data_IF_783914963820
#
_entry.id   IF_783914963820
#
_cell.length_a   1.000
_cell.length_b   1.000
_cell.length_c   1.000
_cell.angle_alpha   90.00
_cell.angle_beta   90.00
_cell.angle_gamma   90.00
#
_symmetry.space_group_name_H-M   'P 1'
#
loop_
_entity.id
_entity.type
_entity.pdbx_description
1 polymer ?
#
# COMPACT_ATOMS: atom_id res chain seq x y z
N UNK A 1 1.50 34.01 -49.44
CA UNK A 1 1.27 32.65 -49.46
C UNK A 1 1.75 32.57 -48.04
N UNK A 2 0.47 32.12 -46.94
CA UNK A 2 0.95 32.15 -45.73
C UNK A 2 0.53 30.56 -45.80
N UNK A 3 1.65 30.01 -45.26
CA UNK A 3 1.73 28.26 -44.76
C UNK A 3 1.11 28.28 -43.25
N UNK A 4 0.39 26.73 -43.23
CA UNK A 4 -0.89 27.42 -42.10
C UNK A 4 0.45 26.64 -41.00
N UNK A 5 -0.24 27.39 -40.18
CA UNK A 5 1.30 26.81 -38.60
C UNK A 5 -0.05 25.81 -38.07
N UNK A 6 0.29 24.41 -37.88
CA UNK A 6 0.74 23.42 -37.23
C UNK A 6 0.13 23.59 -36.12
N UNK A 7 -1.11 23.39 -35.50
CA UNK A 7 -1.18 23.53 -34.28
C UNK A 7 -0.63 22.43 -33.56
N UNK A 8 0.32 22.62 -32.31
CA UNK A 8 0.97 21.87 -31.53
C UNK A 8 0.04 20.31 -31.03
N UNK A 9 0.55 19.33 -31.52
CA UNK A 9 -0.39 18.19 -31.06
C UNK A 9 0.11 18.24 -29.74
N UNK A 10 -1.10 17.55 -28.59
CA UNK A 10 -0.50 17.29 -26.98
C UNK A 10 -0.04 16.22 -27.24
N UNK A 11 1.41 16.83 -26.41
CA UNK A 11 2.68 15.44 -26.11
C UNK A 11 1.32 14.56 -25.73
N UNK A 12 1.09 13.54 -25.34
CA UNK A 12 1.04 12.54 -24.50
C UNK A 12 1.84 12.84 -23.30
N UNK A 13 1.33 12.91 -22.18
CA UNK A 13 2.09 12.87 -20.97
C UNK A 13 2.16 11.03 -20.98
N UNK A 14 3.82 11.08 -20.68
CA UNK A 14 4.13 9.25 -20.57
C UNK A 14 3.41 8.71 -19.00
N UNK A 15 2.35 8.61 -19.03
CA UNK A 15 1.67 7.78 -17.92
C UNK A 15 3.11 6.54 -17.29
N UNK A 16 4.14 7.45 -16.87
CA UNK A 16 5.01 6.40 -16.39
C UNK A 16 4.38 5.74 -14.65
N UNK A 17 3.72 5.52 -14.86
CA UNK A 17 3.58 4.73 -13.24
C UNK A 17 4.97 3.86 -13.03
N UNK A 18 5.30 4.57 -11.51
CA UNK A 18 6.44 4.12 -11.29
C UNK A 18 6.62 2.98 -10.99
N UNK A 19 7.12 2.08 -12.07
CA UNK A 19 7.23 0.98 -12.15
C UNK A 19 8.39 0.28 -10.54
N UNK A 20 8.89 0.71 -9.78
CA UNK A 20 9.61 0.19 -8.71
C UNK A 20 9.31 1.07 -7.44
N UNK A 21 8.63 -0.20 -6.98
CA UNK A 21 8.41 -0.25 -5.41
C UNK A 21 9.90 -0.32 -5.26
N UNK A 22 10.11 0.36 -3.55
CA UNK A 22 11.50 -0.06 -3.30
C UNK A 22 11.85 -1.35 -3.35
N UNK A 23 13.05 -1.24 -3.34
CA UNK A 23 13.82 -2.60 -4.16
C UNK A 23 14.37 -3.23 -2.67
N UNK A 24 14.61 -2.43 -1.86
CA UNK A 24 15.05 -2.97 -0.51
C UNK A 24 13.97 -2.90 0.68
N UNK A 25 13.42 -3.75 0.57
CA UNK A 25 13.32 -4.29 1.98
C UNK A 25 14.00 -3.78 3.05
N UNK A 26 13.49 -3.97 3.98
CA UNK A 26 14.34 -3.48 5.12
C UNK A 26 15.03 -5.49 5.41
N UNK A 27 16.41 -5.48 5.40
CA UNK A 27 16.55 -6.68 5.68
C UNK A 27 16.54 -7.34 6.98
N UNK A 28 16.12 -6.57 8.24
CA UNK A 28 15.57 -6.59 9.63
C UNK A 28 14.08 -6.57 9.52
N UNK A 29 13.50 -7.59 9.26
CA UNK A 29 12.39 -8.17 10.17
C UNK A 29 12.63 -7.46 11.67
N UNK A 30 11.35 -6.21 11.80
CA UNK A 30 11.06 -5.88 13.11
C UNK A 30 11.22 -6.81 14.01
N UNK A 31 11.89 -6.21 15.11
CA UNK A 31 12.22 -7.35 16.14
C UNK A 31 11.12 -7.62 16.97
N UNK A 32 10.67 -6.54 17.09
CA UNK A 32 8.96 -6.82 17.53
C UNK A 32 8.33 -6.40 16.65
N UNK A 33 7.43 -7.57 16.01
CA UNK A 33 6.00 -7.46 16.05
C UNK A 33 5.26 -6.98 16.77
N UNK A 34 4.19 -5.97 16.73
CA UNK A 34 3.09 -5.56 17.80
C UNK A 34 2.48 -6.92 17.73
N UNK A 35 2.29 -7.72 19.30
CA UNK A 35 1.12 -9.19 19.18
C UNK A 35 -0.22 -8.22 18.86
N UNK A 36 -0.58 -8.83 17.68
CA UNK A 36 -1.85 -8.49 17.12
C UNK A 36 -2.48 -9.02 18.21
N UNK A 37 -3.43 -8.67 18.40
CA UNK A 37 -4.70 -9.27 19.85
C UNK A 37 -5.50 -10.37 18.36
N UNK A 38 -5.53 -10.51 17.38
CA UNK A 38 -6.01 -11.11 16.39
C UNK A 38 -5.08 -12.08 15.77
N UNK A 39 -4.12 -12.73 16.30
CA UNK A 39 -3.36 -13.56 16.36
C UNK A 39 -4.33 -15.10 15.74
N UNK A 40 -4.43 -15.34 14.63
CA UNK A 40 -4.98 -16.08 14.21
C UNK A 40 -6.50 -15.57 13.45
N UNK A 41 -6.41 -14.30 13.75
CA UNK A 41 -8.10 -13.90 13.25
C UNK A 41 -7.85 -13.70 11.51
N UNK A 42 -8.26 -14.69 10.52
CA UNK A 42 -8.84 -14.45 8.98
C UNK A 42 -9.66 -13.12 8.57
N UNK A 43 -9.30 -12.17 8.31
CA UNK A 43 -10.24 -11.25 7.33
C UNK A 43 -10.48 -11.78 5.69
N UNK A 44 -11.37 -12.86 5.60
CA UNK A 44 -11.53 -13.02 4.41
C UNK A 44 -12.70 -12.37 3.84
N UNK A 45 -11.92 -11.71 2.20
CA UNK A 45 -12.91 -10.91 1.27
C UNK A 45 -13.58 -9.81 1.99
N UNK A 46 -13.22 -8.89 2.85
CA UNK A 46 -13.64 -8.06 3.64
C UNK A 46 -14.40 -6.75 2.54
N UNK A 47 -15.58 -6.06 2.85
CA UNK A 47 -15.56 -4.66 2.45
C UNK A 47 -14.44 -4.00 2.74
N UNK A 48 -14.50 -2.78 2.31
CA UNK A 48 -13.50 -1.55 2.59
C UNK A 48 -13.95 -1.19 3.69
N UNK A 49 -14.62 -1.23 4.24
CA UNK A 49 -14.98 -0.85 5.61
C UNK A 49 -14.91 -1.69 6.67
N UNK A 50 -14.44 -2.71 6.36
CA UNK A 50 -14.16 -4.13 7.51
C UNK A 50 -12.80 -3.85 7.44
N UNK A 51 -12.21 -3.52 6.27
CA UNK A 51 -10.54 -3.56 6.45
C UNK A 51 -10.39 -2.84 6.71
N UNK A 52 -10.56 -1.53 6.56
CA UNK A 52 -9.92 -0.65 7.65
C UNK A 52 -10.27 -0.65 9.02
N UNK A 53 -11.40 -0.89 9.64
CA UNK A 53 -11.90 -0.98 10.64
C UNK A 53 -10.72 -2.07 11.86
N UNK A 54 -10.57 -3.44 10.75
CA UNK A 54 -8.91 -4.09 11.29
C UNK A 54 -7.99 -3.24 11.56
N UNK A 55 -7.58 -2.73 10.09
CA UNK A 55 -6.22 -1.60 9.87
C UNK A 55 -5.95 -0.85 11.35
N UNK A 56 -7.63 0.12 11.65
CA UNK A 56 -7.05 0.69 12.38
C UNK A 56 -6.79 0.20 14.21
N UNK A 57 -7.07 -0.70 14.35
CA UNK A 57 -6.83 -1.32 15.10
C UNK A 57 -5.83 -1.79 15.51
N UNK A 58 -5.13 -2.68 14.42
CA UNK A 58 -3.70 -2.65 13.83
C UNK A 58 -2.59 -1.98 13.96
N UNK A 59 -2.91 -0.95 13.56
CA UNK A 59 -1.98 0.58 13.38
C UNK A 59 -1.79 1.24 14.66
N UNK A 60 -3.29 1.03 15.72
CA UNK A 60 -3.34 2.05 16.90
C UNK A 60 -1.87 1.54 18.04
N UNK A 61 -1.61 -0.11 17.01
CA UNK A 61 -0.14 -0.83 18.17
C UNK A 61 0.80 -0.30 17.63
N UNK A 62 0.74 0.06 16.53
CA UNK A 62 2.11 0.79 16.57
C UNK A 62 2.15 2.34 16.83
N UNK A 63 1.06 2.87 17.28
CA UNK A 63 0.78 4.33 17.64
C UNK A 63 0.39 5.34 17.13
N UNK A 64 0.08 4.69 15.67
CA UNK A 64 -0.64 5.37 14.87
C UNK A 64 -2.11 5.52 14.63
N UNK A 65 -2.59 6.76 15.74
CA UNK A 65 -3.42 6.99 15.47
C UNK A 65 -3.67 8.68 14.71
N UNK A 66 -4.27 9.38 14.88
CA UNK A 66 -5.00 10.49 14.61
C UNK A 66 -4.49 10.92 12.83
N UNK A 67 -3.95 11.74 12.80
CA UNK A 67 -2.88 12.10 11.54
C UNK A 67 -2.40 11.15 11.16
N UNK A 68 -1.42 10.21 11.71
CA UNK A 68 -0.78 9.14 11.14
C UNK A 68 -2.02 7.90 10.57
N UNK A 69 -3.04 7.47 10.83
CA UNK A 69 -4.13 6.78 10.68
C UNK A 69 -4.97 7.51 9.53
N UNK A 70 -5.03 8.55 9.85
CA UNK A 70 -5.65 9.25 8.32
C UNK A 70 -4.52 9.52 7.19
N UNK A 71 -3.34 9.41 7.19
CA UNK A 71 -2.64 9.46 5.89
C UNK A 71 -2.66 8.06 5.60
N UNK A 72 -2.72 7.03 6.21
CA UNK A 72 -2.98 5.41 5.91
C UNK A 72 -3.94 4.89 5.29
N UNK A 73 -5.22 5.53 5.57
CA UNK A 73 -6.10 5.94 5.10
C UNK A 73 -6.21 6.48 3.30
N UNK A 74 -5.36 7.79 3.54
CA UNK A 74 -4.79 8.32 2.08
C UNK A 74 -4.07 7.33 1.47
N UNK A 75 -3.12 6.56 1.65
CA UNK A 75 -2.21 6.09 1.64
C UNK A 75 -2.86 4.92 0.55
N UNK A 76 -3.52 3.65 1.53
CA UNK A 76 -4.40 2.84 1.24
C UNK A 76 -5.44 3.18 -0.32
N UNK A 77 -5.79 4.21 0.26
CA UNK A 77 -6.79 4.90 -0.43
C UNK A 77 -6.62 4.89 -2.36
N UNK A 78 -5.45 5.25 -2.26
CA UNK A 78 -4.59 5.80 -3.36
C UNK A 78 -4.41 4.54 -3.95
N UNK A 79 -3.46 4.01 -3.11
CA UNK A 79 -3.17 2.54 -3.68
C UNK A 79 -3.96 1.31 -4.56
N UNK A 80 -5.29 1.10 -3.36
CA UNK A 80 -6.10 0.21 -4.04
C UNK A 80 -7.49 0.64 -3.95
N UNK A 81 -7.72 1.28 -3.10
CA UNK A 81 -9.24 1.72 -2.38
C UNK A 81 -9.36 0.94 -1.87
N UNK A 82 -8.78 0.19 -0.61
CA UNK A 82 -8.91 -0.50 0.36
C UNK A 82 -9.49 -1.99 -0.34
N UNK A 83 -9.30 -2.28 -1.51
CA UNK A 83 -9.82 -3.13 -1.91
C UNK A 83 -8.88 -4.45 -1.96
N UNK A 84 -8.81 -5.44 -0.80
CA UNK A 84 -8.08 -6.99 -1.13
C UNK A 84 -7.88 -7.07 -2.28
N UNK A 85 -8.35 -7.63 -3.39
CA UNK A 85 -8.43 -7.76 -4.80
C UNK A 85 -7.73 -6.88 -5.50
N UNK A 86 -7.35 -6.08 -5.22
CA UNK A 86 -6.82 -4.73 -6.18
C UNK A 86 -5.64 -5.56 -7.10
N UNK A 87 -5.53 -5.51 -8.44
CA UNK A 87 -4.14 -5.77 -8.98
C UNK A 87 -3.62 -4.95 -9.72
N UNK A 88 -2.71 -4.50 -9.77
CA UNK A 88 -2.39 -3.56 -11.11
C UNK A 88 -1.66 -4.44 -12.30
N UNK A 89 -2.18 -4.53 -13.59
CA UNK A 89 -2.64 -4.96 -14.63
C UNK A 89 -1.08 -5.03 -15.58
N UNK A 90 -0.33 -4.07 -14.79
CA UNK A 90 0.79 -4.05 -15.70
C UNK A 90 2.21 -4.41 -14.56
N UNK A 91 2.23 -3.97 -13.22
CA UNK A 91 3.35 -4.53 -12.41
C UNK A 91 2.86 -5.71 -11.45
N UNK A 92 1.97 -6.09 -11.72
CA UNK A 92 1.47 -7.48 -10.92
C UNK A 92 0.97 -7.07 -9.36
N UNK A 93 1.45 -5.90 -9.06
CA UNK A 93 1.22 -4.98 -7.72
C UNK A 93 -0.18 -5.86 -7.28
N UNK A 94 -0.21 -6.29 -5.54
CA UNK A 94 -1.84 -6.61 -5.14
C UNK A 94 -1.95 -6.40 -3.95
N UNK A 95 -3.46 -5.95 -4.15
CA UNK A 95 -4.14 -6.18 -2.37
C UNK A 95 -3.97 -4.68 -2.02
N UNK A 96 -4.44 -4.57 -0.72
CA UNK A 96 -4.81 -3.16 0.17
C UNK A 96 -3.29 -2.26 -0.23
N UNK A 97 -2.13 -2.89 -0.11
CA UNK A 97 -1.18 -2.43 0.18
C UNK A 97 -0.61 -2.40 -1.06
N UNK A 98 -0.88 -3.18 -2.22
CA UNK A 98 -0.15 -2.62 -3.61
C UNK A 98 1.22 -3.53 -3.29
N UNK A 99 1.55 -5.07 -2.33
CA UNK A 99 2.68 -5.75 -2.72
C UNK A 99 3.32 -5.78 -3.94
N UNK A 100 4.66 -5.71 -4.18
CA UNK A 100 5.31 -6.17 -5.28
C UNK A 100 6.97 -6.34 -4.86
N UNK A 101 6.95 -8.01 -5.60
CA UNK A 101 5.86 -8.78 -5.94
C UNK A 101 4.76 -9.26 -4.31
N UNK A 102 3.71 -10.06 -4.99
CA UNK A 102 2.78 -9.90 -4.22
C UNK A 102 3.06 -11.17 -2.78
N UNK A 103 3.79 -12.32 -3.45
CA UNK A 103 4.59 -13.09 -2.56
C UNK A 103 4.88 -12.53 -1.20
N UNK A 104 5.55 -11.50 -0.90
CA UNK A 104 6.21 -10.94 0.17
C UNK A 104 5.07 -11.13 1.37
N UNK A 105 3.95 -10.87 1.37
CA UNK A 105 2.77 -11.15 2.11
C UNK A 105 2.55 -12.20 2.70
N UNK A 106 3.00 -13.20 1.61
CA UNK A 106 3.08 -14.74 2.05
C UNK A 106 3.60 -15.14 3.96
N UNK A 107 5.00 -14.17 4.18
CA UNK A 107 5.00 -14.10 5.44
C UNK A 107 4.37 -13.98 6.42
N UNK A 108 2.56 -13.11 5.98
CA UNK A 108 2.09 -13.05 7.64
C UNK A 108 0.81 -13.77 6.97
N UNK A 109 0.57 -14.50 6.16
CA UNK A 109 -0.61 -15.59 5.92
C UNK A 109 -0.22 -16.49 4.78
N UNK A 110 -0.57 -17.70 4.32
CA UNK A 110 -0.23 -18.28 3.57
C UNK A 110 -1.63 -17.83 2.00
N UNK A 111 -2.30 -17.39 2.81
CA UNK A 111 -4.08 -17.15 1.88
C UNK A 111 -4.04 -15.45 1.57
N UNK A 112 -2.81 -14.74 1.67
CA UNK A 112 -2.66 -13.71 1.46
C UNK A 112 -3.69 -12.60 0.41
N UNK A 113 -4.06 -13.64 -0.28
CA UNK A 113 -4.83 -12.96 -1.64
C UNK A 113 -6.35 -12.47 -1.25
N UNK A 114 -6.82 -13.68 -0.58
CA UNK A 114 -8.27 -13.92 0.15
C UNK A 114 -8.18 -12.94 1.58
N UNK A 115 -7.06 -12.81 2.45
CA UNK A 115 -6.92 -12.66 3.81
C UNK A 115 -5.91 -11.33 3.98
N UNK A 116 -7.53 -10.47 4.02
CA UNK A 116 -6.64 -8.87 3.93
C UNK A 116 -6.18 -8.56 5.20
N UNK A 117 -6.53 -9.33 6.47
CA UNK A 117 -5.32 -9.30 7.77
C UNK A 117 -4.26 -9.58 7.37
N UNK A 118 -3.82 -10.64 7.16
CA UNK A 118 -2.10 -10.88 6.13
C UNK A 118 -1.49 -9.57 5.25
N UNK A 119 -2.72 -9.11 4.65
CA UNK A 119 -2.35 -7.72 3.49
C UNK A 119 -2.14 -6.45 4.48
N UNK A 120 -2.97 -6.39 5.46
CA UNK A 120 -2.85 -5.44 5.96
C UNK A 120 -1.80 -5.44 7.17
N UNK A 121 -1.38 -6.23 7.22
CA UNK A 121 -0.43 -6.59 8.54
C UNK A 121 0.76 -6.46 7.84
N UNK A 122 1.22 -7.35 6.65
CA UNK A 122 2.20 -6.73 5.96
C UNK A 122 2.82 -5.62 5.58
N UNK A 123 1.37 -4.75 5.36
CA UNK A 123 1.43 -3.60 4.58
C UNK A 123 1.82 -2.48 5.78
N UNK A 124 1.58 -2.84 7.17
CA UNK A 124 1.77 -2.05 7.85
C UNK A 124 3.30 -2.43 8.84
N UNK A 125 4.36 -3.66 8.37
CA UNK A 125 5.38 -3.47 9.16
C UNK A 125 6.57 -3.09 7.84
N UNK A 126 5.82 -3.39 6.33
CA UNK A 126 6.29 -2.26 4.85
C UNK A 126 6.89 -0.79 5.73
N UNK A 127 5.42 -0.02 5.98
CA UNK A 127 5.71 0.84 6.40
C UNK A 127 7.00 1.41 7.40
N UNK A 128 6.40 0.54 8.65
CA UNK A 128 7.31 0.70 9.62
C UNK A 128 8.88 0.78 9.74
N UNK A 129 9.54 -0.51 8.52
CA UNK A 129 10.69 -0.73 8.19
C UNK A 129 11.09 0.08 6.77
N UNK A 130 9.87 0.45 5.83
CA UNK A 130 10.83 1.70 5.47
C UNK A 130 10.76 3.07 5.34
N UNK A 131 9.87 3.71 6.04
CA UNK A 131 9.55 4.60 6.14
C UNK A 131 8.94 5.39 7.74
N UNK A 132 9.03 4.38 8.46
CA UNK A 132 9.44 4.54 10.21
C UNK A 132 7.45 5.30 10.36
N UNK A 133 6.67 5.57 9.71
CA UNK A 133 5.49 5.92 9.86
C UNK A 133 4.71 6.21 8.22
N UNK A 134 3.33 6.25 8.94
CA UNK A 134 2.28 6.49 7.37
C UNK A 134 2.24 8.04 7.27
N UNK A 135 2.69 8.93 7.94
CA UNK A 135 2.92 10.56 7.33
C UNK A 135 4.09 10.51 6.78
N UNK A 136 4.98 9.43 6.61
CA UNK A 136 6.57 9.61 5.82
C UNK A 136 6.09 8.88 4.40
N UNK A 137 4.97 7.51 4.87
CA UNK A 137 4.64 6.86 3.61
C UNK A 137 4.07 7.95 2.35
N UNK A 138 3.30 8.75 3.02
CA UNK A 138 1.91 9.17 2.46
C UNK A 138 2.88 10.55 1.87
N UNK A 139 3.85 11.44 2.77
CA UNK A 139 4.43 12.22 2.18
C UNK A 139 5.38 11.94 0.83
N UNK A 140 5.88 10.90 0.54
CA UNK A 140 6.95 9.82 -0.01
C UNK A 140 5.68 10.10 -1.28
N UNK A 141 4.67 8.86 -0.85
CA UNK A 141 3.88 8.84 -2.22
C UNK A 141 3.35 10.53 -2.99
N UNK A 142 3.21 11.48 -2.35
CA UNK A 142 2.78 12.77 -3.11
C UNK A 142 4.30 13.27 -3.85
N UNK A 143 4.91 13.53 -3.17
CA UNK A 143 6.59 13.41 -4.02
C UNK A 143 6.39 12.75 -4.70
N UNK A 144 6.58 11.47 -4.70
CA UNK A 144 7.20 10.56 -6.02
C UNK A 144 5.81 9.83 -6.57
N UNK A 145 4.70 10.09 -6.18
CA UNK A 145 3.64 9.27 -6.76
C UNK A 145 3.55 7.66 -6.66
N UNK A 146 4.50 6.85 -5.54
CA UNK A 146 5.04 5.70 -5.11
C UNK A 146 5.18 5.60 -3.57
N UNK A 147 4.87 4.36 -2.85
CA UNK A 147 5.45 4.54 -1.86
C UNK A 147 6.22 3.22 -1.60
#
# INVERSE_FOLDING_TARGET
>A
TQQPTQKPTPTQQPTQQPTQQPTQQPTQQPTQQPSNPAAGSRLYRPTAAAAQAYAAGAAAQYGWTGKNWQNLVNLWNRESGWRWNAENPWSGAYGIPQSLPPSKMAAFGANYRDDAAAQIDWGLSYIAGCYGSPNKAWEHSEHYGWY
#
